data_IF_652048440475
#
_entry.id   IF_652048440475
#
_cell.length_a   1.000
_cell.length_b   1.000
_cell.length_c   1.000
_cell.angle_alpha   90.00
_cell.angle_beta   90.00
_cell.angle_gamma   90.00
#
_symmetry.space_group_name_H-M   'P 1'
#
loop_
_entity.id
_entity.type
_entity.pdbx_description
1 polymer ?
#
# COMPACT_ATOMS: atom_id res chain seq x y z
N UNK A 1 -21.43 5.41 17.27
CA UNK A 1 -20.04 4.75 17.30
C UNK A 1 -19.07 6.08 16.48
N UNK A 2 -18.00 6.38 17.82
CA UNK A 2 -17.44 6.91 17.57
C UNK A 2 -16.26 6.63 16.30
N UNK A 3 -16.23 6.38 14.94
CA UNK A 3 -15.22 6.61 14.41
C UNK A 3 -13.76 6.59 14.55
N UNK A 4 -12.84 5.92 15.15
CA UNK A 4 -11.89 5.65 15.45
C UNK A 4 -11.36 6.53 14.18
N UNK A 5 -10.27 7.37 14.29
CA UNK A 5 -9.35 7.50 13.23
C UNK A 5 -8.22 6.74 12.79
N UNK A 6 -8.41 5.72 11.55
CA UNK A 6 -7.26 4.89 11.55
C UNK A 6 -5.88 6.02 11.07
N UNK A 7 -4.96 5.82 12.65
CA UNK A 7 -4.10 5.97 12.71
C UNK A 7 -2.78 5.18 12.51
N UNK A 8 -2.21 4.98 10.75
CA UNK A 8 -1.19 4.28 10.41
C UNK A 8 0.02 5.25 10.61
N UNK A 9 1.15 4.74 10.87
CA UNK A 9 2.30 4.14 10.42
C UNK A 9 3.73 3.96 11.57
N UNK A 10 3.96 2.79 10.99
CA UNK A 10 5.46 1.86 11.33
C UNK A 10 5.44 1.40 9.93
N UNK A 11 6.75 2.62 9.09
CA UNK A 11 7.44 2.57 7.99
C UNK A 11 8.62 2.10 8.84
N UNK A 12 8.96 0.43 8.79
CA UNK A 12 10.41 -0.38 8.77
C UNK A 12 11.17 -0.14 7.42
N UNK A 13 11.80 0.59 6.88
CA UNK A 13 12.59 0.29 5.99
C UNK A 13 13.74 -0.20 6.17
N UNK A 14 13.38 -1.71 5.17
CA UNK A 14 14.68 -2.47 5.33
C UNK A 14 15.25 -2.50 3.58
N UNK A 15 15.33 -1.07 3.33
CA UNK A 15 16.02 -0.82 1.81
C UNK A 15 15.22 -0.67 0.53
N UNK A 16 14.36 -2.39 0.93
CA UNK A 16 13.33 -2.42 -0.36
C UNK A 16 11.81 -2.74 0.18
N UNK A 17 11.77 -2.59 1.46
CA UNK A 17 10.34 -2.99 1.81
C UNK A 17 9.96 -2.00 2.70
N UNK A 18 8.45 -1.98 2.37
CA UNK A 18 7.59 -0.56 3.24
C UNK A 18 6.47 -1.61 3.79
N UNK A 19 6.18 -1.16 5.17
CA UNK A 19 5.07 -2.40 5.95
C UNK A 19 4.01 -1.37 6.58
N UNK A 20 2.40 -1.43 6.14
CA UNK A 20 1.40 -0.44 6.50
C UNK A 20 0.53 -1.10 7.08
N UNK A 21 0.01 -0.71 8.28
CA UNK A 21 -1.15 -1.17 8.90
C UNK A 21 -2.44 -1.40 8.25
N UNK A 22 -3.24 -1.93 7.83
CA UNK A 22 -4.22 -1.50 7.22
C UNK A 22 -5.83 -1.55 8.62
N UNK A 23 -5.61 -2.54 8.90
CA UNK A 23 -6.40 -2.45 10.26
C UNK A 23 -6.16 -3.44 11.17
N UNK A 24 -6.51 -3.88 12.32
CA UNK A 24 -6.36 -4.22 13.75
C UNK A 24 -5.61 -5.68 13.23
N UNK A 25 -4.58 -6.50 13.17
CA UNK A 25 -3.62 -7.12 13.05
C UNK A 25 -3.60 -7.64 11.13
N UNK A 26 -3.77 -6.57 10.67
CA UNK A 26 -3.50 -7.06 9.04
C UNK A 26 -2.72 -5.71 8.46
N UNK A 27 -1.58 -6.18 7.73
CA UNK A 27 -0.12 -5.17 7.38
C UNK A 27 -0.25 -5.67 5.43
N UNK A 28 0.00 -4.52 5.23
CA UNK A 28 0.75 -4.35 3.79
C UNK A 28 1.23 -3.93 3.36
N UNK A 29 2.61 -5.36 2.95
CA UNK A 29 3.87 -5.13 2.70
C UNK A 29 4.10 -4.46 1.30
N UNK A 30 4.63 -4.20 0.68
CA UNK A 30 5.26 -3.03 -0.38
C UNK A 30 6.73 -3.69 -0.47
N UNK A 31 6.85 -4.61 -1.79
CA UNK A 31 8.25 -4.82 -1.86
C UNK A 31 8.55 -4.59 -2.88
N UNK A 32 9.84 -4.28 -3.05
CA UNK A 32 10.53 -3.42 -4.04
C UNK A 32 11.46 -5.16 -4.70
N UNK A 33 11.46 -6.02 -5.48
CA UNK A 33 11.78 -6.95 -6.26
C UNK A 33 13.03 -6.12 -7.43
N UNK A 34 12.92 -5.17 -7.94
CA UNK A 34 14.09 -4.55 -8.51
C UNK A 34 13.55 -2.88 -9.06
N UNK A 35 14.16 -2.60 -9.65
CA UNK A 35 14.21 -1.05 -9.78
C UNK A 35 12.54 -0.98 -11.14
N UNK A 36 11.77 -2.10 -11.16
CA UNK A 36 10.75 -2.10 -12.47
C UNK A 36 9.90 -2.34 -11.74
N UNK A 37 9.59 -3.35 -10.81
CA UNK A 37 8.47 -3.82 -10.08
C UNK A 37 8.77 -3.77 -8.46
N UNK A 38 7.04 -3.79 -8.16
CA UNK A 38 7.03 -4.28 -6.66
C UNK A 38 5.87 -4.85 -6.60
N UNK A 39 6.14 -6.04 -5.48
CA UNK A 39 4.94 -6.57 -5.13
C UNK A 39 4.02 -6.42 -3.93
N UNK A 40 2.91 -6.02 -4.09
CA UNK A 40 1.96 -5.86 -2.68
C UNK A 40 1.47 -7.26 -1.72
N UNK A 41 1.93 -7.48 -1.01
CA UNK A 41 0.87 -8.73 -0.21
C UNK A 41 0.69 -8.26 1.16
N UNK A 42 0.28 -9.45 1.66
CA UNK A 42 -0.86 -9.08 3.15
C UNK A 42 -0.62 -9.50 4.17
N UNK A 43 -0.09 -9.18 5.40
CA UNK A 43 0.54 -9.73 6.34
C UNK A 43 -0.40 -10.11 7.97
N UNK A 44 -0.20 -11.13 8.87
CA UNK A 44 -0.86 -11.02 10.07
C UNK A 44 0.08 -10.38 10.88
N UNK A 45 -0.41 -10.20 12.22
CA UNK A 45 0.75 -9.67 13.37
C UNK A 45 1.55 -10.51 13.31
N UNK A 46 1.81 -11.91 12.95
CA UNK A 46 2.76 -13.03 12.95
C UNK A 46 3.96 -13.01 12.00
N UNK A 47 3.89 -11.85 10.76
CA UNK A 47 4.47 -12.21 9.93
C UNK A 47 3.92 -13.21 9.12
N UNK A 48 2.48 -13.75 8.84
CA UNK A 48 2.42 -14.51 7.82
C UNK A 48 1.74 -14.35 6.74
N UNK A 49 1.75 -14.57 5.47
CA UNK A 49 1.06 -13.85 4.60
C UNK A 49 -0.26 -14.36 4.83
N UNK A 50 -1.31 -13.69 4.13
CA UNK A 50 -2.52 -13.63 4.19
C UNK A 50 -3.51 -13.55 2.89
N UNK A 51 -4.27 -13.82 2.96
CA UNK A 51 -5.87 -13.67 1.28
C UNK A 51 -5.38 -11.93 1.62
N UNK A 52 -5.57 -11.28 0.40
CA UNK A 52 -6.15 -10.18 0.05
C UNK A 52 -7.57 -10.20 1.01
N UNK A 53 -7.25 -8.86 2.15
CA UNK A 53 -8.25 -8.67 2.77
C UNK A 53 -9.89 -8.22 1.85
N UNK A 54 -10.65 -8.39 2.22
CA UNK A 54 -12.12 -8.19 1.10
C UNK A 54 -12.76 -6.71 1.04
N UNK A 55 -12.62 -6.12 0.12
CA UNK A 55 -12.25 -4.66 -0.21
C UNK A 55 -11.47 -3.79 0.12
N UNK A 56 -10.06 -4.61 0.08
CA UNK A 56 -9.10 -4.26 -0.90
C UNK A 56 -9.12 -4.20 -2.20
N UNK A 57 -8.90 -2.87 -2.94
CA UNK A 57 -8.49 -2.59 -4.31
C UNK A 57 -7.05 -1.94 -4.51
N UNK A 58 -6.65 -1.74 -5.91
CA UNK A 58 -5.41 -1.55 -6.31
C UNK A 58 -5.48 -0.92 -7.41
N UNK A 59 -5.79 0.55 -7.89
CA UNK A 59 -6.02 0.92 -8.96
C UNK A 59 -4.58 1.78 -9.12
N UNK A 60 -4.38 1.14 -10.64
CA UNK A 60 -3.25 2.40 -11.67
C UNK A 60 -4.29 3.91 -12.34
N UNK A 61 -3.48 4.86 -11.46
CA UNK A 61 -3.97 6.44 -11.77
C UNK A 61 -2.77 6.97 -12.28
N UNK A 62 -2.08 6.13 -13.06
CA UNK A 62 -1.30 7.21 -14.14
C UNK A 62 -1.69 8.42 -15.07
N UNK A 63 -3.32 7.34 -15.78
CA UNK A 63 -3.93 7.90 -16.86
C UNK A 63 -5.29 8.49 -16.59
N UNK A 64 -5.56 9.51 -16.86
CA UNK A 64 -7.21 10.03 -16.60
C UNK A 64 -8.21 9.09 -16.62
N UNK A 65 -7.68 7.66 -17.14
CA UNK A 65 -8.64 6.65 -16.60
C UNK A 65 -8.23 6.08 -15.80
N UNK A 66 -8.72 5.41 -14.27
CA UNK A 66 -8.37 4.71 -13.57
C UNK A 66 -8.84 3.03 -14.06
N UNK A 67 -7.49 2.27 -13.91
CA UNK A 67 -7.23 0.98 -14.04
C UNK A 67 -7.41 0.21 -13.21
N UNK A 68 -8.29 -0.92 -12.92
CA UNK A 68 -8.02 -1.49 -11.84
C UNK A 68 -6.78 -2.65 -12.19
N UNK A 69 -5.86 -2.80 -11.18
CA UNK A 69 -4.63 -3.68 -10.97
C UNK A 69 -5.45 -5.27 -10.40
N UNK A 70 -5.35 -6.37 -11.59
CA UNK A 70 -5.54 -7.42 -10.89
C UNK A 70 -4.32 -7.98 -10.07
N UNK A 71 -5.33 -8.79 -8.87
CA UNK A 71 -4.40 -9.84 -8.12
C UNK A 71 -3.68 -10.97 -9.01
N UNK A 72 -1.96 -11.31 -8.78
CA UNK A 72 -2.12 -12.50 -9.31
C UNK A 72 -1.13 -13.54 -7.97
N UNK A 73 -1.77 -14.54 -7.85
CA UNK A 73 -1.43 -15.45 -6.49
C UNK A 73 -1.44 -15.05 -5.44
N UNK A 74 -2.78 -13.56 -5.35
CA UNK A 74 -2.81 -13.27 -3.95
C UNK A 74 -2.21 -12.36 -3.88
N UNK A 75 -1.17 -11.57 -4.54
CA UNK A 75 -0.49 -10.73 -4.57
C UNK A 75 -0.81 -9.70 -5.37
N UNK A 76 -0.49 -8.30 -5.52
CA UNK A 76 -0.32 -7.04 -6.55
C UNK A 76 0.70 -7.19 -7.02
N UNK A 77 1.13 -7.12 -8.18
CA UNK A 77 2.48 -7.09 -8.99
C UNK A 77 1.96 -5.34 -9.79
N UNK A 78 3.28 -4.38 -9.84
CA UNK A 78 3.08 -3.43 -9.63
C UNK A 78 4.57 -2.81 -10.71
N UNK A 79 4.26 -1.62 -11.41
CA UNK A 79 5.30 -1.26 -12.08
C UNK A 79 6.00 0.23 -11.21
N UNK A 80 6.86 0.19 -11.53
CA UNK A 80 7.67 1.54 -10.84
C UNK A 80 7.48 2.74 -11.77
N UNK A 81 7.09 2.35 -13.28
CA UNK A 81 6.63 3.37 -14.32
C UNK A 81 5.62 4.31 -13.96
N UNK A 82 4.45 3.79 -12.80
CA UNK A 82 3.05 4.60 -12.83
C UNK A 82 2.78 4.35 -11.42
N UNK A 83 1.95 5.25 -11.50
CA UNK A 83 0.99 6.04 -10.06
C UNK A 83 0.25 4.89 -9.89
N UNK A 84 -0.10 4.13 -8.21
CA UNK A 84 -1.03 3.46 -7.44
C UNK A 84 -1.40 4.42 -6.25
N UNK A 85 -2.92 3.63 -7.03
CA UNK A 85 -3.62 4.25 -5.43
C UNK A 85 -4.34 2.88 -4.26
N UNK A 86 -4.09 2.56 -3.37
CA UNK A 86 -4.54 1.50 -2.52
C UNK A 86 -5.82 2.00 -2.08
N UNK A 87 -6.82 1.25 -2.07
CA UNK A 87 -8.09 1.61 -1.70
C UNK A 87 -8.61 0.45 -0.58
N UNK A 88 -9.18 0.76 0.38
CA UNK A 88 -10.10 -0.31 1.63
C UNK A 88 -11.49 0.35 1.57
N UNK A 89 -12.30 -0.47 1.31
CA UNK A 89 -13.86 -0.32 1.43
C UNK A 89 -14.01 1.01 0.96
N UNK A 90 -13.26 1.56 -0.35
CA UNK A 90 -14.01 2.35 -1.16
C UNK A 90 -13.06 4.01 -0.68
N UNK A 91 -12.32 3.63 0.37
CA UNK A 91 -11.08 4.77 1.28
C UNK A 91 -9.95 4.95 0.27
N UNK A 92 -9.02 5.82 0.30
CA UNK A 92 -8.28 5.65 -0.44
C UNK A 92 -7.29 5.75 1.02
N UNK A 93 -5.97 4.97 1.30
CA UNK A 93 -5.47 4.38 2.14
C UNK A 93 -3.91 4.32 1.88
N UNK A 94 -3.40 4.81 0.82
CA UNK A 94 -1.87 4.58 0.35
C UNK A 94 -1.82 5.39 -1.06
N UNK A 95 -1.40 6.35 -1.48
CA UNK A 95 -0.46 6.78 -2.74
C UNK A 95 0.35 6.30 -3.08
N UNK A 96 1.33 5.17 -3.75
CA UNK A 96 2.35 5.04 -4.85
C UNK A 96 2.29 5.57 -6.06
N UNK A 97 3.85 6.49 -6.03
CA UNK A 97 3.87 7.30 -6.85
C UNK A 97 5.20 7.01 -7.57
N UNK A 98 5.72 7.67 -8.75
CA UNK A 98 6.79 7.72 -9.59
C UNK A 98 7.78 8.09 -8.74
N UNK A 99 7.46 9.64 -8.06
CA UNK A 99 8.58 10.58 -7.44
C UNK A 99 8.71 10.79 -6.17
N UNK A 100 8.07 10.13 -5.13
CA UNK A 100 8.31 10.26 -3.97
C UNK A 100 8.79 8.73 -3.17
N UNK A 101 9.80 8.26 -3.65
CA UNK A 101 9.91 7.18 -3.29
C UNK A 101 11.56 7.28 -2.58
N UNK A 102 12.08 8.52 -2.20
CA UNK A 102 12.38 8.95 -1.33
C UNK A 102 11.88 9.47 -0.38
N UNK A 103 11.83 8.17 0.79
CA UNK A 103 10.59 8.33 1.73
C UNK A 103 11.38 9.40 2.84
N UNK A 104 10.73 10.75 2.42
CA UNK A 104 10.33 11.73 3.64
C UNK A 104 9.05 11.16 3.92
N UNK A 105 9.14 11.39 4.93
CA UNK A 105 7.85 11.48 5.37
C UNK A 105 7.50 13.19 6.08
N UNK A 106 6.97 13.93 5.19
CA UNK A 106 6.61 15.53 5.43
C UNK A 106 5.60 15.47 6.80
N UNK A 107 6.14 15.52 7.91
CA UNK A 107 4.87 15.52 8.99
C UNK A 107 4.67 17.88 8.77
N UNK A 108 3.62 17.83 8.62
CA UNK A 108 2.52 18.98 8.82
C UNK A 108 1.76 18.64 10.15
N UNK A 109 2.27 19.13 11.17
CA UNK A 109 2.27 19.57 12.06
C UNK A 109 0.94 20.19 12.19
N UNK A 110 -0.59 20.08 12.11
CA UNK A 110 -1.46 21.53 12.05
C UNK A 110 -1.25 21.67 13.44
N UNK A 111 -0.93 23.00 13.84
CA UNK A 111 -1.20 23.71 15.26
C UNK A 111 -2.81 23.90 15.60
#
# INVERSE_FOLDING_TARGET
MPEHPLSFHFTKDYGNIDIIELCHDVFIQIESINNEIAIISFMNEKNENIDIPKGVKVNNITHAHKELVKPINNVYALSWFDNYCIYYNGKSIKFINKRNWDIFTEYKNVI
#
